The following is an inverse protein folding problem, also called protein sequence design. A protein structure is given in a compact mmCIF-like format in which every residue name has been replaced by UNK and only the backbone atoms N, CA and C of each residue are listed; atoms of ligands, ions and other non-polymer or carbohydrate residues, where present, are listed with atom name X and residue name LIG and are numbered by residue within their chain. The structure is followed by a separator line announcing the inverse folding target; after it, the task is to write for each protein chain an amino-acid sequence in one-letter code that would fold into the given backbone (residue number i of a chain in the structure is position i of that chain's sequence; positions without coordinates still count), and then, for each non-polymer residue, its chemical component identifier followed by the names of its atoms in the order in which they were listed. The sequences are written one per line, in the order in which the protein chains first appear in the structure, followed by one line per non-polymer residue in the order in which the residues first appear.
data_IF_138045743478
#
_entry.id   IF_138045743478
#
_cell.length_a   1.000
_cell.length_b   1.000
_cell.length_c   1.000
_cell.angle_alpha   90.00
_cell.angle_beta   90.00
_cell.angle_gamma   90.00
#
_symmetry.space_group_name_H-M   'P 1'
#
loop_
_entity.id
_entity.type
_entity.pdbx_description
1 polymer ?
#
# COMPACT_ATOMS: atom_id res chain seq x y z
N UNK A 1 57.90 -48.99 -10.21
CA UNK A 1 57.36 -50.00 -9.16
C UNK A 1 55.90 -49.77 -8.72
N UNK A 2 55.11 -50.77 -9.15
CA UNK A 2 55.31 -51.35 -10.38
C UNK A 2 55.12 -51.06 -11.44
N UNK A 3 56.02 -52.30 -12.10
CA UNK A 3 56.16 -52.34 -13.69
C UNK A 3 55.64 -52.54 -15.06
N UNK A 4 55.44 -52.01 -15.92
CA UNK A 4 55.42 -52.41 -17.39
C UNK A 4 54.93 -50.96 -18.19
N UNK A 5 54.71 -50.98 -19.80
CA UNK A 5 55.51 -50.76 -20.26
C UNK A 5 55.44 -50.29 -21.95
N UNK A 6 56.26 -49.25 -22.15
CA UNK A 6 56.23 -49.15 -23.50
C UNK A 6 55.98 -49.56 -24.48
N UNK A 7 55.69 -49.46 -25.65
CA UNK A 7 56.30 -49.20 -27.13
C UNK A 7 55.66 -48.00 -27.39
N UNK A 8 56.55 -47.01 -27.62
CA UNK A 8 57.46 -47.06 -29.26
C UNK A 8 56.21 -47.09 -30.43
N UNK A 9 55.78 -45.92 -31.09
CA UNK A 9 55.97 -46.17 -32.56
C UNK A 9 56.74 -44.45 -32.83
N UNK A 10 57.98 -44.70 -33.54
CA UNK A 10 58.68 -43.93 -34.31
C UNK A 10 58.62 -44.14 -35.85
N UNK A 11 58.52 -42.46 -36.55
CA UNK A 11 59.40 -42.90 -37.90
C UNK A 11 58.09 -42.71 -38.94
N UNK A 12 57.22 -41.42 -39.24
CA UNK A 12 57.55 -41.41 -40.73
C UNK A 12 57.62 -39.50 -40.75
N UNK A 13 58.72 -38.76 -41.12
CA UNK A 13 59.43 -38.22 -42.11
C UNK A 13 58.09 -37.55 -43.14
N UNK A 14 58.31 -37.06 -44.19
CA UNK A 14 58.58 -35.59 -44.34
C UNK A 14 58.42 -34.70 -45.80
N UNK A 15 57.92 -33.81 -45.85
CA UNK A 15 57.51 -33.01 -46.92
C UNK A 15 56.37 -32.27 -47.30
N UNK A 16 55.56 -32.06 -48.15
CA UNK A 16 56.14 -30.17 -47.42
C UNK A 16 55.41 -29.47 -48.73
N UNK A 17 55.45 -28.10 -48.42
CA UNK A 17 54.76 -26.63 -48.51
C UNK A 17 54.03 -26.36 -47.56
N UNK A 18 54.81 -24.77 -47.40
CA UNK A 18 54.50 -23.54 -47.87
C UNK A 18 55.84 -22.53 -47.66
N UNK A 19 55.49 -21.55 -48.90
CA UNK A 19 56.58 -20.59 -48.95
C UNK A 19 56.39 -19.39 -48.47
N UNK A 20 57.60 -18.80 -48.15
CA UNK A 20 57.56 -16.97 -47.97
C UNK A 20 56.74 -16.38 -47.18
N UNK A 21 57.78 -15.65 -45.83
CA UNK A 21 58.56 -14.22 -45.96
C UNK A 21 58.38 -13.61 -44.67
N UNK A 22 59.32 -13.01 -43.86
CA UNK A 22 59.81 -12.21 -43.51
C UNK A 22 58.93 -11.93 -42.10
N UNK A 23 60.16 -12.21 -40.84
CA UNK A 23 59.88 -10.77 -40.05
C UNK A 23 59.70 -11.24 -38.66
N UNK A 24 60.32 -10.97 -37.58
CA UNK A 24 60.73 -11.21 -36.16
C UNK A 24 59.94 -11.80 -35.35
N UNK A 25 60.85 -12.80 -34.68
CA UNK A 25 60.34 -13.47 -33.50
C UNK A 25 59.93 -12.21 -32.25
N UNK A 26 58.63 -12.06 -32.34
CA UNK A 26 58.09 -11.88 -30.97
C UNK A 26 58.65 -13.25 -29.71
N UNK A 27 58.66 -12.55 -29.00
CA UNK A 27 59.66 -13.34 -27.76
C UNK A 27 58.48 -13.87 -27.18
N UNK A 28 58.55 -15.36 -26.59
CA UNK A 28 57.24 -16.19 -25.77
C UNK A 28 56.50 -15.50 -24.32
N UNK A 29 57.72 -14.30 -24.00
CA UNK A 29 57.24 -13.29 -22.81
C UNK A 29 56.42 -12.12 -23.58
N UNK A 30 56.29 -11.65 -24.79
CA UNK A 30 54.91 -11.20 -25.36
C UNK A 30 53.93 -11.47 -26.11
N UNK A 31 54.03 -12.56 -26.50
CA UNK A 31 52.48 -13.11 -26.79
C UNK A 31 51.78 -13.52 -25.38
N UNK A 32 52.39 -13.98 -24.11
CA UNK A 32 51.91 -13.69 -22.72
C UNK A 32 51.87 -12.26 -22.04
N UNK A 33 51.77 -11.56 -22.70
CA UNK A 33 52.08 -10.08 -21.92
C UNK A 33 50.19 -8.99 -22.88
N UNK A 34 49.78 -10.00 -23.79
CA UNK A 34 48.68 -9.50 -24.62
C UNK A 34 47.48 -9.95 -23.48
N UNK A 35 47.58 -10.71 -22.41
CA UNK A 35 46.47 -11.33 -21.77
C UNK A 35 46.65 -10.91 -20.36
N UNK A 36 47.48 -9.11 -19.71
CA UNK A 36 47.75 -8.74 -18.83
C UNK A 36 46.86 -7.55 -18.92
N UNK A 37 46.12 -7.52 -19.18
CA UNK A 37 45.11 -6.27 -18.94
C UNK A 37 44.43 -6.68 -17.42
N UNK A 38 45.06 -5.62 -16.50
CA UNK A 38 44.86 -5.98 -15.14
C UNK A 38 43.40 -5.65 -14.67
N UNK A 39 42.48 -6.68 -15.34
CA UNK A 39 41.01 -6.60 -14.38
C UNK A 39 41.39 -7.19 -13.07
N UNK A 40 41.41 -6.47 -12.13
CA UNK A 40 41.43 -6.25 -11.02
C UNK A 40 39.93 -5.92 -10.74
N UNK A 41 38.77 -6.57 -11.10
CA UNK A 41 37.34 -6.28 -11.27
C UNK A 41 36.76 -7.45 -9.88
N UNK A 42 37.04 -7.11 -8.87
CA UNK A 42 36.34 -7.94 -7.67
C UNK A 42 35.06 -8.20 -8.38
N UNK A 43 34.81 -9.82 -8.12
CA UNK A 43 33.68 -10.34 -8.79
C UNK A 43 32.62 -9.57 -8.11
N UNK A 44 31.39 -9.47 -8.97
CA UNK A 44 30.22 -8.52 -8.84
C UNK A 44 29.21 -9.55 -8.83
N UNK A 45 28.47 -9.50 -7.67
CA UNK A 45 27.01 -10.39 -7.77
C UNK A 45 25.87 -9.45 -7.64
N UNK A 46 24.50 -9.32 -8.42
CA UNK A 46 23.49 -8.80 -8.53
C UNK A 46 22.66 -9.26 -7.86
N UNK A 47 22.09 -8.56 -6.71
CA UNK A 47 21.03 -9.55 -6.27
C UNK A 47 19.66 -8.66 -6.21
N UNK A 48 18.59 -9.40 -7.24
CA UNK A 48 17.54 -8.61 -7.00
C UNK A 48 16.36 -8.85 -6.30
N UNK A 49 16.29 -8.06 -5.31
CA UNK A 49 15.14 -8.16 -4.43
C UNK A 49 14.18 -8.11 -4.45
N UNK A 50 12.57 -8.77 -4.04
CA UNK A 50 11.63 -8.20 -4.43
C UNK A 50 10.55 -9.06 -3.17
N UNK A 51 9.18 -8.59 -2.95
CA UNK A 51 8.36 -8.82 -1.83
C UNK A 51 8.25 -10.31 -1.67
N UNK A 52 7.71 -11.19 -2.88
CA UNK A 52 7.30 -12.34 -2.98
C UNK A 52 5.98 -12.52 -3.15
N UNK A 53 5.71 -13.65 -3.02
CA UNK A 53 3.85 -13.41 -3.21
C UNK A 53 3.96 -14.93 -2.71
N UNK A 54 2.39 -15.75 -2.38
CA UNK A 54 1.75 -16.42 -2.10
C UNK A 54 1.62 -17.02 -3.55
N UNK A 55 1.34 -16.29 -4.42
CA UNK A 55 1.20 -16.86 -5.88
C UNK A 55 2.49 -16.64 -6.71
N UNK A 56 2.75 -18.16 -6.93
CA UNK A 56 4.02 -18.93 -7.34
C UNK A 56 4.27 -18.37 -8.83
N UNK A 57 3.28 -17.85 -9.79
CA UNK A 57 3.30 -16.90 -10.98
C UNK A 57 4.25 -15.79 -11.47
N UNK A 58 3.90 -15.19 -10.09
CA UNK A 58 4.06 -13.66 -9.85
C UNK A 58 5.75 -13.64 -8.85
N UNK A 59 6.17 -14.90 -8.32
CA UNK A 59 7.47 -15.24 -7.79
C UNK A 59 8.61 -15.27 -9.47
N UNK A 60 7.56 -15.87 -10.41
CA UNK A 60 8.75 -16.20 -11.65
C UNK A 60 8.82 -15.21 -12.59
N UNK A 61 8.01 -14.25 -11.86
CA UNK A 61 7.93 -12.65 -13.28
C UNK A 61 9.64 -12.13 -12.83
N UNK A 62 9.35 -12.51 -11.27
CA UNK A 62 10.74 -11.76 -10.70
C UNK A 62 12.22 -12.38 -10.90
N UNK A 63 12.01 -13.82 -11.21
CA UNK A 63 13.28 -14.21 -11.73
C UNK A 63 13.34 -14.44 -12.58
N UNK A 64 12.72 -14.11 -13.84
CA UNK A 64 12.62 -13.46 -15.37
C UNK A 64 13.55 -12.16 -15.66
N UNK A 65 12.78 -11.62 -14.61
CA UNK A 65 13.73 -9.90 -14.69
C UNK A 65 15.40 -9.95 -14.03
N UNK A 66 15.68 -10.94 -13.24
CA UNK A 66 16.57 -11.17 -12.40
C UNK A 66 17.84 -11.57 -13.86
N UNK A 67 17.25 -12.40 -14.91
CA UNK A 67 17.68 -13.30 -15.75
C UNK A 67 17.86 -12.41 -17.59
N UNK A 68 16.79 -11.52 -16.92
CA UNK A 68 17.13 -10.23 -18.61
C UNK A 68 17.84 -9.44 -18.14
N UNK A 69 18.29 -9.07 -16.53
CA UNK A 69 18.66 -8.28 -16.15
C UNK A 69 20.79 -8.44 -16.18
N UNK A 70 20.45 -10.05 -15.89
CA UNK A 70 21.94 -10.67 -16.56
C UNK A 70 22.53 -11.00 -17.70
N UNK A 71 21.94 -10.85 -18.56
CA UNK A 71 21.75 -11.34 -19.74
C UNK A 71 22.01 -9.56 -20.45
N UNK A 72 20.97 -8.78 -20.49
CA UNK A 72 20.85 -7.39 -20.81
C UNK A 72 22.14 -6.32 -20.32
N UNK A 73 22.35 -6.36 -18.58
CA UNK A 73 23.44 -5.61 -18.19
C UNK A 73 24.41 -6.38 -18.13
N UNK A 74 24.87 -7.15 -18.87
CA UNK A 74 26.33 -8.30 -19.11
C UNK A 74 26.86 -8.76 -17.55
N UNK A 75 25.95 -9.24 -16.85
CA UNK A 75 26.66 -9.66 -15.43
C UNK A 75 26.42 -10.92 -15.66
N UNK A 76 28.04 -10.99 -14.75
CA UNK A 76 28.12 -13.01 -14.97
C UNK A 76 27.39 -13.22 -13.70
N UNK A 77 26.90 -12.68 -12.26
CA UNK A 77 26.01 -13.68 -11.51
C UNK A 77 25.13 -12.34 -11.24
N UNK A 78 23.71 -13.07 -11.22
CA UNK A 78 22.09 -12.30 -10.85
C UNK A 78 21.80 -13.16 -10.14
N UNK A 79 21.46 -12.93 -8.93
CA UNK A 79 20.69 -14.18 -8.15
C UNK A 79 18.97 -13.60 -8.25
N UNK A 80 17.84 -14.01 -7.71
CA UNK A 80 16.93 -13.16 -7.16
C UNK A 80 16.86 -13.72 -6.17
N UNK A 81 16.21 -12.93 -4.75
CA UNK A 81 15.43 -13.28 -3.54
C UNK A 81 14.45 -12.73 -3.28
N UNK A 82 13.45 -12.72 -2.27
CA UNK A 82 12.69 -12.48 -1.46
C UNK A 82 12.07 -12.11 -0.36
N UNK A 83 11.86 -10.65 0.34
CA UNK A 83 11.61 -10.88 1.46
C UNK A 83 10.40 -12.24 2.38
N UNK A 84 9.41 -11.97 1.42
CA UNK A 84 8.52 -12.94 2.20
C UNK A 84 7.84 -14.08 1.17
N UNK A 85 7.12 -15.21 1.62
CA UNK A 85 6.35 -16.13 1.19
C UNK A 85 7.10 -16.68 0.07
N UNK A 86 8.32 -17.15 0.11
CA UNK A 86 8.68 -17.47 -1.05
C UNK A 86 10.34 -17.73 -1.01
N UNK A 87 10.95 -18.85 -1.40
CA UNK A 87 12.67 -18.84 -1.53
C UNK A 87 13.67 -18.57 -2.97
N UNK A 88 14.79 -18.43 -2.91
CA UNK A 88 15.42 -18.00 -1.64
C UNK A 88 15.24 -16.86 -1.27
N UNK A 89 15.08 -16.85 0.41
CA UNK A 89 15.18 -15.76 1.18
C UNK A 89 16.62 -14.40 1.04
N UNK A 90 16.39 -13.52 1.70
CA UNK A 90 17.94 -12.85 1.34
C UNK A 90 19.22 -13.31 1.83
N UNK A 91 19.09 -14.01 3.56
CA UNK A 91 20.23 -14.79 4.12
C UNK A 91 20.52 -15.84 2.86
N UNK A 92 19.31 -16.60 2.34
CA UNK A 92 19.89 -18.26 2.02
C UNK A 92 20.37 -17.39 0.61
N UNK A 93 19.88 -16.54 -0.18
CA UNK A 93 20.32 -15.86 -1.54
C UNK A 93 22.21 -15.14 -0.85
N UNK A 94 22.13 -14.22 -0.07
CA UNK A 94 23.69 -13.77 0.44
C UNK A 94 24.45 -15.45 0.29
N UNK A 95 24.14 -16.38 1.24
CA UNK A 95 25.02 -17.92 1.55
C UNK A 95 25.36 -18.30 0.16
N UNK A 96 24.13 -18.31 -1.20
CA UNK A 96 24.26 -18.94 -2.20
C UNK A 96 25.35 -18.36 -2.91
N UNK A 97 25.56 -16.82 -2.79
CA UNK A 97 26.65 -16.14 -3.52
C UNK A 97 27.56 -16.14 -2.87
N UNK A 98 27.85 -16.34 -1.76
CA UNK A 98 29.38 -16.66 -0.90
C UNK A 98 29.77 -17.53 -0.99
N UNK A 99 29.32 -18.60 -1.63
CA UNK A 99 29.89 -20.32 -2.59
C UNK A 99 30.17 -19.38 -3.67
N UNK A 100 30.19 -18.93 -3.89
CA UNK A 100 30.60 -18.13 -5.04
C UNK A 100 31.96 -17.97 -5.71
N UNK A 101 32.37 -17.34 -4.65
CA UNK A 101 33.51 -16.56 -4.40
C UNK A 101 33.36 -15.06 -4.91
N UNK A 102 32.37 -14.16 -4.38
CA UNK A 102 32.40 -13.03 -5.32
C UNK A 102 32.30 -12.41 -3.97
N UNK A 103 33.20 -11.20 -4.39
CA UNK A 103 34.11 -10.46 -3.28
C UNK A 103 32.96 -8.49 -3.09
N UNK A 104 31.59 -8.91 -3.58
CA UNK A 104 31.07 -7.59 -3.96
C UNK A 104 29.70 -8.27 -4.06
N UNK A 105 28.36 -7.87 -3.69
CA UNK A 105 27.03 -7.94 -3.68
C UNK A 105 26.18 -6.13 -3.82
N UNK A 106 25.78 -6.17 -5.10
CA UNK A 106 25.09 -5.05 -5.42
C UNK A 106 23.39 -5.41 -4.88
N UNK A 107 22.77 -5.06 -3.87
CA UNK A 107 21.66 -5.13 -3.63
C UNK A 107 20.61 -4.12 -4.70
N UNK A 108 19.65 -4.85 -5.42
CA UNK A 108 19.10 -4.00 -5.97
C UNK A 108 17.43 -4.48 -5.97
N UNK A 109 16.62 -3.65 -5.04
CA UNK A 109 15.28 -3.18 -4.06
C UNK A 109 14.04 -3.31 -5.50
N UNK A 110 14.29 -4.86 -6.09
CA UNK A 110 12.80 -4.43 -7.10
C UNK A 110 11.26 -3.71 -6.41
N UNK A 111 11.25 -2.50 -6.31
CA UNK A 111 9.96 -2.08 -6.01
C UNK A 111 9.92 -0.61 -6.64
N UNK A 112 8.58 -0.64 -6.79
CA UNK A 112 7.91 0.49 -7.14
C UNK A 112 8.14 2.13 -5.67
N UNK A 113 8.31 1.42 -4.56
CA UNK A 113 8.14 2.41 -3.48
C UNK A 113 8.55 1.17 -2.19
N UNK A 114 8.73 2.13 -1.40
CA UNK A 114 9.65 1.21 -0.27
C UNK A 114 8.90 1.93 1.20
N UNK A 115 8.30 0.37 1.27
CA UNK A 115 7.49 0.54 2.16
C UNK A 115 8.54 0.94 3.71
N UNK A 116 7.47 1.18 4.58
CA UNK A 116 8.18 1.38 6.07
C UNK A 116 9.09 0.15 6.79
N UNK A 117 8.41 -0.88 6.48
CA UNK A 117 8.83 -2.46 6.75
C UNK A 117 9.97 -2.64 5.96
N UNK A 118 10.29 -2.88 4.39
CA UNK A 118 11.25 -2.73 3.75
C UNK A 118 12.20 -1.54 4.15
N UNK A 119 12.49 -0.63 4.24
CA UNK A 119 13.17 0.80 4.65
C UNK A 119 14.08 0.12 6.33
N UNK A 120 13.58 -0.53 7.25
CA UNK A 120 14.22 -0.92 8.27
C UNK A 120 14.81 -2.41 8.15
N UNK A 121 14.04 -3.06 7.53
CA UNK A 121 14.37 -4.16 7.26
C UNK A 121 15.88 -5.03 6.40
N UNK A 122 15.43 -4.71 5.77
CA UNK A 122 16.23 -4.41 4.63
C UNK A 122 17.95 -3.60 4.88
N UNK A 123 18.44 -2.84 5.49
CA UNK A 123 19.54 -2.76 6.07
C UNK A 123 19.80 -3.88 7.16
N UNK A 124 19.00 -4.06 8.12
CA UNK A 124 18.89 -4.86 9.26
C UNK A 124 19.50 -6.12 8.61
N UNK A 125 18.89 -6.43 7.46
CA UNK A 125 19.19 -7.86 6.99
C UNK A 125 20.80 -7.46 6.18
N UNK A 126 21.31 -6.89 5.41
CA UNK A 126 22.15 -6.34 4.81
C UNK A 126 23.61 -6.79 6.31
N UNK A 127 23.02 -5.99 7.35
CA UNK A 127 23.76 -5.81 8.86
C UNK A 127 24.44 -7.15 9.17
N UNK A 128 23.04 -8.16 9.25
CA UNK A 128 23.38 -8.86 9.86
C UNK A 128 24.23 -10.56 8.74
N UNK A 129 24.37 -10.17 7.24
CA UNK A 129 25.01 -10.37 6.39
C UNK A 129 26.46 -10.03 6.43
N UNK A 130 27.02 -8.97 6.53
CA UNK A 130 28.28 -8.36 6.64
C UNK A 130 29.00 -8.57 7.98
N UNK A 131 28.12 -9.67 9.32
CA UNK A 131 28.49 -10.12 10.43
C UNK A 131 28.95 -11.50 10.14
N UNK A 132 28.16 -11.99 9.18
CA UNK A 132 28.71 -13.40 9.16
C UNK A 132 29.46 -13.34 7.82
N UNK A 133 29.99 -12.26 6.77
CA UNK A 133 30.16 -12.09 5.64
C UNK A 133 31.56 -11.14 5.81
N UNK A 134 32.37 -11.27 5.74
CA UNK A 134 33.21 -10.00 6.70
C UNK A 134 34.34 -9.69 5.53
N UNK A 135 34.37 -10.78 4.63
CA UNK A 135 34.96 -10.67 3.39
C UNK A 135 34.32 -10.07 2.06
N UNK A 136 33.02 -9.95 1.87
CA UNK A 136 32.02 -9.36 1.42
C UNK A 136 31.52 -8.03 1.11
N UNK A 137 31.47 -7.27 0.12
CA UNK A 137 31.25 -5.98 0.25
C UNK A 137 29.51 -5.71 -0.12
N UNK A 138 28.79 -5.45 0.71
CA UNK A 138 27.43 -4.72 0.16
C UNK A 138 27.22 -3.49 -0.16
N UNK A 139 26.80 -3.60 -1.10
CA UNK A 139 26.11 -2.08 -1.87
C UNK A 139 24.75 -2.01 -2.22
N UNK A 140 24.16 -0.94 -1.44
CA UNK A 140 22.38 -0.84 -1.77
C UNK A 140 22.31 0.30 -3.10
N UNK A 141 22.00 -0.08 -4.13
CA UNK A 141 21.56 0.24 -5.28
C UNK A 141 20.17 0.93 -5.04
N UNK A 142 19.61 2.33 -5.76
CA UNK A 142 18.33 2.80 -5.70
C UNK A 142 17.10 1.55 -5.61
N UNK A 143 15.78 1.37 -5.29
CA UNK A 143 14.89 0.63 -5.64
C UNK A 143 14.01 1.55 -6.67
N UNK A 144 13.99 0.48 -7.94
CA UNK A 144 13.22 0.53 -9.08
C UNK A 144 12.32 2.20 -9.16
N UNK A 145 11.61 2.08 -8.46
CA UNK A 145 11.18 3.43 -7.94
C UNK A 145 10.14 4.05 -9.28
N UNK A 146 9.95 5.52 -9.48
CA UNK A 146 9.38 6.14 -10.45
C UNK A 146 10.38 6.23 -11.46
N UNK A 147 10.82 5.83 -12.93
CA UNK A 147 11.57 6.43 -13.62
C UNK A 147 10.56 6.02 -15.24
N UNK A 148 10.80 7.49 -16.05
CA UNK A 148 10.27 7.41 -17.17
C UNK A 148 9.70 6.87 -18.42
N UNK A 149 10.75 5.51 -18.61
CA UNK A 149 10.84 4.04 -18.96
C UNK A 149 9.68 3.51 -18.73
N UNK A 150 9.39 3.26 -17.30
CA UNK A 150 8.18 2.42 -17.12
C UNK A 150 6.65 3.27 -17.04
N UNK A 151 7.08 5.00 -17.29
CA UNK A 151 5.84 5.21 -17.74
C UNK A 151 5.36 5.19 -19.44
N UNK A 152 6.61 5.09 -20.08
CA UNK A 152 6.36 4.65 -21.35
C UNK A 152 5.73 3.31 -21.37
N UNK A 153 6.17 2.21 -20.65
CA UNK A 153 5.82 1.00 -20.86
C UNK A 153 4.33 1.11 -20.78
N UNK A 154 3.74 1.33 -20.18
CA UNK A 154 2.35 2.00 -19.12
C UNK A 154 1.73 2.34 -20.63
N UNK A 155 2.46 3.35 -20.89
CA UNK A 155 1.65 4.15 -22.10
C UNK A 155 1.41 3.24 -23.32
N UNK A 156 2.57 2.54 -23.01
CA UNK A 156 2.83 1.48 -24.64
C UNK A 156 1.09 0.54 -24.38
N UNK A 157 1.24 -0.34 -23.07
CA UNK A 157 0.90 -1.72 -22.64
C UNK A 157 -1.27 -0.65 -22.88
N UNK A 158 -1.33 0.41 -22.46
CA UNK A 158 -2.45 0.94 -22.23
C UNK A 158 -3.43 1.32 -23.68
N UNK A 159 -2.51 1.74 -24.32
CA UNK A 159 -2.41 1.88 -26.31
C UNK A 159 -2.94 0.85 -26.86
N UNK A 160 -1.88 -0.60 -26.40
CA UNK A 160 -1.99 -2.09 -27.20
C UNK A 160 -3.34 -2.42 -26.58
N UNK A 161 -4.22 -1.94 -25.52
CA UNK A 161 -5.78 -2.60 -25.25
C UNK A 161 -6.77 -1.20 -26.20
N UNK A 162 -6.40 -0.06 -26.66
CA UNK A 162 -7.36 0.89 -27.48
C UNK A 162 -6.82 0.62 -28.93
N UNK A 163 -6.16 -0.27 -29.74
CA UNK A 163 -5.55 -0.80 -30.87
C UNK A 163 -6.84 -2.21 -31.00
N UNK A 164 -6.51 -2.78 -29.93
CA UNK A 164 -7.13 -4.01 -29.81
C UNK A 164 -8.98 -3.82 -30.11
N UNK A 165 -8.95 -3.02 -29.00
CA UNK A 165 -11.12 -2.23 -29.28
C UNK A 165 -11.02 -1.61 -30.39
N UNK A 166 -10.08 -1.06 -31.53
CA UNK A 166 -10.56 -0.55 -32.57
C UNK A 166 -10.29 -1.46 -33.77
N UNK A 167 -9.86 -2.69 -33.70
CA UNK A 167 -10.06 -3.97 -34.64
C UNK A 167 -11.47 -4.62 -34.12
N UNK A 168 -11.67 -4.64 -33.25
CA UNK A 168 -12.63 -5.11 -32.90
C UNK A 168 -14.39 -4.08 -32.77
N UNK A 169 -13.81 -2.89 -32.55
CA UNK A 169 -14.70 -1.87 -33.09
C UNK A 169 -15.21 -1.89 -34.51
N UNK A 170 -14.24 -1.92 -35.35
CA UNK A 170 -14.29 -2.03 -37.17
C UNK A 170 -15.10 -3.03 -37.36
N UNK A 171 -14.71 -4.06 -36.15
CA UNK A 171 -16.02 -5.10 -36.71
C UNK A 171 -17.40 -5.49 -36.21
N UNK A 172 -17.22 -4.17 -35.44
CA UNK A 172 -19.03 -3.91 -34.92
C UNK A 172 -19.68 -2.95 -35.82
N UNK A 173 -18.76 -1.70 -36.07
CA UNK A 173 -19.16 0.00 -36.51
C UNK A 173 -19.80 -0.31 -38.01
N UNK A 174 -20.24 -1.43 -38.74
CA UNK A 174 -20.70 -1.66 -39.52
C UNK A 174 -21.98 -1.12 -39.46
N UNK A 175 -22.85 -0.98 -38.45
CA UNK A 175 -24.41 -0.45 -38.12
C UNK A 175 -24.08 0.95 -37.33
N UNK A 176 -24.75 1.79 -37.48
CA UNK A 176 -25.08 2.40 -36.51
C UNK A 176 -24.68 4.08 -36.22
N UNK A 177 -25.01 5.10 -36.22
CA UNK A 177 -24.24 6.78 -36.50
C UNK A 177 -24.27 7.55 -35.41
N UNK A 178 -23.06 8.47 -35.63
CA UNK A 178 -22.60 9.77 -34.62
C UNK A 178 -23.79 10.07 -33.40
N UNK A 179 -22.93 10.14 -32.44
CA UNK A 179 -23.01 11.18 -30.94
C UNK A 179 -21.28 11.96 -31.12
N UNK A 180 -21.27 13.20 -31.24
CA UNK A 180 -20.11 13.53 -30.90
C UNK A 180 -19.62 14.27 -29.52
N UNK A 181 -18.64 13.40 -28.89
CA UNK A 181 -18.07 13.76 -27.92
C UNK A 181 -17.48 15.28 -27.74
N UNK A 182 -17.71 16.14 -26.91
CA UNK A 182 -16.66 17.71 -26.30
C UNK A 182 -15.51 17.05 -26.33
N UNK A 183 -15.00 15.97 -25.55
CA UNK A 183 -13.85 15.91 -24.90
C UNK A 183 -12.47 15.63 -25.63
N UNK A 184 -12.11 16.42 -26.39
CA UNK A 184 -11.11 16.75 -27.10
C UNK A 184 -10.38 18.39 -27.57
N UNK A 185 -9.81 19.10 -26.39
CA UNK A 185 -8.96 19.89 -26.74
C UNK A 185 -9.06 20.68 -25.01
N UNK A 186 -8.08 20.04 -24.06
CA UNK A 186 -7.62 20.69 -22.85
C UNK A 186 -5.84 19.96 -23.04
N UNK A 187 -4.57 20.59 -23.34
CA UNK A 187 -3.68 20.38 -22.80
C UNK A 187 -3.21 20.23 -20.86
N UNK A 188 -3.14 18.84 -20.85
CA UNK A 188 -2.80 18.21 -19.32
C UNK A 188 -0.92 19.25 -19.09
N UNK A 189 -0.92 19.86 -17.74
CA UNK A 189 0.15 20.44 -17.65
C UNK A 189 0.67 19.76 -16.90
N UNK A 190 2.38 19.53 -16.79
CA UNK A 190 2.90 18.89 -15.80
C UNK A 190 2.94 19.29 -14.18
N UNK A 191 3.07 18.49 -13.40
CA UNK A 191 2.51 19.06 -11.78
C UNK A 191 4.16 19.23 -11.30
N UNK A 192 3.82 20.35 -10.86
CA UNK A 192 4.94 21.10 -9.82
C UNK A 192 5.31 20.39 -8.77
N UNK A 193 5.92 20.46 -8.16
CA UNK A 193 6.56 20.01 -7.00
C UNK A 193 7.27 20.57 -5.74
N UNK A 194 6.41 21.39 -5.18
CA UNK A 194 6.43 21.71 -3.75
C UNK A 194 4.91 21.49 -2.89
N UNK A 195 5.28 20.66 -2.01
CA UNK A 195 3.98 20.98 -0.57
C UNK A 195 4.72 19.87 0.34
N UNK A 196 4.34 20.04 1.74
CA UNK A 196 4.58 19.63 2.84
C UNK A 196 4.44 18.16 3.17
N UNK A 197 5.26 16.96 3.73
CA UNK A 197 4.81 15.43 3.99
C UNK A 197 3.70 15.10 4.50
N UNK A 198 2.80 13.94 3.90
CA UNK A 198 2.23 12.96 4.79
C UNK A 198 0.98 12.41 3.74
N UNK A 199 1.10 12.45 2.54
CA UNK A 199 -0.27 11.73 1.92
C UNK A 199 0.42 11.08 0.44
N UNK A 200 -0.10 9.89 0.26
CA UNK A 200 0.57 9.54 -0.61
C UNK A 200 0.12 9.80 -2.26
N UNK A 201 1.22 9.54 -2.83
CA UNK A 201 0.88 11.03 -4.52
C UNK A 201 -0.27 10.45 -4.87
N UNK A 202 -1.15 9.19 -5.14
CA UNK A 202 -1.83 8.70 -5.71
C UNK A 202 -2.96 9.23 -4.93
N UNK A 203 -3.08 9.18 -3.57
CA UNK A 203 -4.85 9.95 -2.72
C UNK A 203 -4.27 11.54 -2.72
N UNK A 204 -3.44 12.23 -2.76
CA UNK A 204 -3.57 13.31 -3.09
C UNK A 204 -3.88 13.79 -4.31
N UNK A 205 -3.63 13.29 -5.52
CA UNK A 205 -3.87 13.15 -7.10
C UNK A 205 -5.56 12.50 -6.54
N UNK A 206 -6.06 11.66 -6.23
CA UNK A 206 -7.72 11.22 -6.12
C UNK A 206 -8.25 12.32 -5.38
N UNK A 207 -7.82 12.83 -4.34
CA UNK A 207 -8.49 14.06 -4.07
C UNK A 207 -8.61 15.14 -4.64
N UNK A 208 -7.54 15.80 -5.31
CA UNK A 208 -7.99 16.93 -6.38
C UNK A 208 -8.66 16.28 -7.44
N UNK A 209 -8.66 15.64 -8.38
CA UNK A 209 -9.57 14.32 -9.22
C UNK A 209 -11.44 14.61 -8.51
N UNK A 210 -11.30 14.47 -7.40
CA UNK A 210 -12.70 14.60 -6.97
C UNK A 210 -12.92 16.00 -6.33
N UNK A 211 -12.22 16.56 -6.66
CA UNK A 211 -12.50 18.26 -6.00
C UNK A 211 -12.77 19.13 -7.36
N UNK A 212 -12.62 18.87 -8.88
CA UNK A 212 -13.09 19.10 -9.83
C UNK A 212 -14.19 18.97 -10.73
N UNK A 213 -14.50 17.80 -9.67
CA UNK A 213 -16.20 17.11 -9.56
C UNK A 213 -17.06 17.78 -8.69
N UNK A 214 -16.61 17.37 -7.74
CA UNK A 214 -17.57 17.98 -6.52
C UNK A 214 -17.62 19.65 -6.64
N UNK A 215 -18.93 19.83 -6.49
CA UNK A 215 -19.60 21.12 -5.53
C UNK A 215 -19.05 21.59 -4.47
N UNK A 216 -17.69 21.57 -4.00
CA UNK A 216 -17.28 22.06 -2.95
C UNK A 216 -17.84 23.28 -2.16
N UNK A 217 -18.91 24.37 -2.54
CA UNK A 217 -19.28 25.46 -2.06
C UNK A 217 -20.73 24.83 -1.37
N UNK A 218 -20.87 23.44 -1.35
CA UNK A 218 -21.59 23.33 -0.65
C UNK A 218 -21.63 22.71 0.88
N UNK A 219 -20.12 22.40 1.39
CA UNK A 219 -19.39 22.39 2.76
C UNK A 219 -18.68 23.26 3.14
N UNK A 220 -18.84 22.68 4.31
CA UNK A 220 -18.28 23.73 5.28
C UNK A 220 -16.66 22.89 5.46
N UNK A 221 -15.58 23.94 6.26
CA UNK A 221 -13.76 23.38 5.75
C UNK A 221 -14.47 21.85 7.02
N UNK A 222 -14.83 21.53 7.74
CA UNK A 222 -15.10 20.68 8.40
C UNK A 222 -15.69 19.56 7.90
N UNK A 223 -16.61 19.59 6.98
CA UNK A 223 -17.71 18.28 6.62
C UNK A 223 -16.77 17.89 5.26
N UNK A 224 -15.85 18.60 4.44
CA UNK A 224 -15.87 18.69 2.96
C UNK A 224 -14.70 17.46 3.16
N UNK A 225 -13.57 16.89 4.17
CA UNK A 225 -12.73 16.27 3.94
C UNK A 225 -13.36 15.07 4.59
N UNK A 226 -14.40 14.74 5.25
CA UNK A 226 -15.23 14.12 5.31
C UNK A 226 -15.94 13.09 3.87
N UNK A 227 -16.54 14.20 3.47
CA UNK A 227 -17.05 14.13 2.27
C UNK A 227 -16.62 13.47 0.79
N UNK A 228 -15.02 14.22 1.22
CA UNK A 228 -13.78 13.53 -0.20
C UNK A 228 -13.49 12.22 0.70
N UNK A 229 -13.32 11.87 1.99
CA UNK A 229 -12.67 10.41 2.13
C UNK A 229 -13.93 9.29 2.04
N UNK A 230 -15.27 9.59 1.63
CA UNK A 230 -15.78 9.09 1.31
C UNK A 230 -16.25 8.63 0.05
N UNK A 231 -15.80 9.65 -0.83
CA UNK A 231 -16.70 9.76 -2.50
C UNK A 231 -15.44 8.87 -2.44
N UNK A 232 -14.01 9.61 -2.09
CA UNK A 232 -12.90 8.60 -2.38
C UNK A 232 -12.61 6.92 -2.35
N UNK A 233 -13.13 6.58 -1.18
CA UNK A 233 -13.45 5.14 -0.71
C UNK A 233 -14.37 4.54 -1.44
N UNK A 234 -15.13 5.21 -1.94
CA UNK A 234 -16.49 4.14 -2.67
C UNK A 234 -16.74 4.61 -4.20
N UNK A 235 -16.15 5.85 -4.83
CA UNK A 235 -15.96 6.05 -6.08
C UNK A 235 -17.26 6.40 -6.18
N UNK A 236 -18.15 7.12 -5.22
CA UNK A 236 -19.41 7.19 -5.73
C UNK A 236 -19.55 8.94 -5.09
N UNK A 237 -20.08 9.62 -5.98
CA UNK A 237 -20.54 11.33 -6.10
C UNK A 237 -21.59 11.12 -5.20
N UNK A 238 -22.34 10.09 -5.55
CA UNK A 238 -23.84 10.19 -4.30
C UNK A 238 -23.66 10.17 -3.29
N UNK A 239 -22.84 9.77 -2.71
CA UNK A 239 -22.17 10.26 -0.75
C UNK A 239 -22.34 11.49 -0.84
N UNK A 240 -21.79 12.33 -1.58
CA UNK A 240 -21.85 14.47 -0.89
C UNK A 240 -23.91 14.63 -1.21
N UNK A 241 -24.69 14.03 -1.96
CA UNK A 241 -25.93 14.22 -1.54
C UNK A 241 -26.32 13.51 -0.66
N UNK A 242 -25.89 12.11 -0.01
CA UNK A 242 -26.60 11.54 0.89
C UNK A 242 -26.15 11.37 1.97
N UNK A 243 -25.29 11.99 2.54
CA UNK A 243 -24.46 12.36 3.95
C UNK A 243 -24.73 13.58 4.19
N UNK A 244 -25.47 13.11 5.98
CA UNK A 244 -25.98 13.59 6.90
C UNK A 244 -25.11 14.05 8.17
N UNK A 245 -24.64 14.84 8.62
CA UNK A 245 -24.34 15.53 9.79
C UNK A 245 -25.50 16.01 10.63
N UNK A 246 -25.74 15.67 12.11
CA UNK A 246 -26.54 16.40 13.04
C UNK A 246 -25.73 16.37 14.36
N UNK A 247 -26.47 17.49 14.67
CA UNK A 247 -26.16 17.55 16.07
C UNK A 247 -24.50 18.19 16.35
N UNK A 248 -23.85 18.95 15.29
CA UNK A 248 -22.49 19.28 15.48
C UNK A 248 -21.37 17.94 15.56
N UNK A 249 -21.99 17.06 14.91
CA UNK A 249 -21.25 15.67 15.05
C UNK A 249 -19.43 15.61 14.76
N UNK A 250 -18.68 16.43 13.88
CA UNK A 250 -17.60 16.40 13.67
C UNK A 250 -17.05 16.63 14.66
N UNK A 251 -17.41 18.13 15.25
CA UNK A 251 -16.13 18.66 16.15
C UNK A 251 -16.73 17.72 17.47
N UNK A 252 -17.96 17.40 17.95
CA UNK A 252 -17.80 16.52 19.30
C UNK A 252 -17.19 15.04 19.10
N UNK A 253 -17.23 14.33 17.45
CA UNK A 253 -16.25 13.49 16.81
C UNK A 253 -14.96 13.57 17.41
N UNK A 254 -14.20 14.96 16.96
CA UNK A 254 -13.03 14.67 17.53
C UNK A 254 -12.69 15.45 18.74
N UNK A 255 -13.62 16.59 19.28
CA UNK A 255 -13.61 16.29 21.32
C UNK A 255 -13.65 15.17 21.57
N UNK A 256 -14.12 13.81 21.73
CA UNK A 256 -14.40 12.63 22.29
C UNK A 256 -12.79 12.03 21.88
N UNK A 257 -12.32 11.71 20.15
CA UNK A 257 -11.07 11.23 20.33
C UNK A 257 -10.23 11.95 21.11
N UNK A 258 -10.19 13.46 21.31
CA UNK A 258 -9.35 13.90 21.82
C UNK A 258 -9.37 13.44 23.50
N UNK A 259 -10.43 13.02 23.88
CA UNK A 259 -10.28 13.10 25.31
C UNK A 259 -10.09 11.35 25.43
N UNK A 260 -9.97 10.47 24.76
CA UNK A 260 -9.46 9.22 24.85
C UNK A 260 -11.06 8.61 24.50
N UNK A 261 -11.92 8.80 23.93
CA UNK A 261 -13.19 7.82 23.53
C UNK A 261 -12.92 6.60 23.07
N UNK A 262 -13.37 5.43 23.53
CA UNK A 262 -13.58 4.16 23.15
C UNK A 262 -14.09 4.46 21.67
N UNK A 263 -14.23 3.87 20.47
CA UNK A 263 -14.42 3.56 19.28
C UNK A 263 -15.20 1.95 19.10
N UNK A 264 -16.55 1.88 19.48
CA UNK A 264 -17.68 0.63 19.69
C UNK A 264 -17.70 0.42 18.12
N UNK A 265 -17.64 -0.57 17.27
CA UNK A 265 -17.97 -1.37 16.34
C UNK A 265 -19.14 -2.52 16.09
N UNK A 266 -20.32 -2.28 15.15
CA UNK A 266 -21.18 -4.02 15.32
C UNK A 266 -20.68 -4.93 14.23
N UNK A 267 -19.48 -5.04 13.33
CA UNK A 267 -18.71 -5.50 12.58
C UNK A 267 -17.09 -5.56 12.77
N UNK A 268 -16.58 -6.88 12.99
CA UNK A 268 -15.38 -7.11 12.63
C UNK A 268 -14.25 -6.57 11.66
N UNK A 269 -15.17 -6.41 10.33
CA UNK A 269 -14.99 -5.68 9.17
C UNK A 269 -14.39 -4.11 9.53
N UNK A 270 -15.17 -3.56 10.43
CA UNK A 270 -15.15 -2.08 10.67
C UNK A 270 -13.90 -1.92 11.66
N UNK A 271 -13.81 -2.62 12.58
CA UNK A 271 -12.66 -2.85 13.58
C UNK A 271 -11.22 -2.79 13.15
N UNK A 272 -11.23 -4.02 12.11
CA UNK A 272 -9.85 -4.04 11.48
C UNK A 272 -9.49 -2.83 10.26
N UNK A 273 -10.60 -1.89 9.78
CA UNK A 273 -10.42 -1.10 8.99
C UNK A 273 -9.88 0.30 9.65
N UNK A 274 -9.94 0.75 11.11
CA UNK A 274 -9.93 1.87 12.20
C UNK A 274 -8.44 1.72 12.38
N UNK A 275 -7.80 2.67 12.11
CA UNK A 275 -6.34 2.86 12.63
C UNK A 275 -6.05 2.97 14.17
N UNK A 276 -5.60 1.90 14.68
CA UNK A 276 -5.00 1.27 15.64
C UNK A 276 -4.16 2.76 16.41
N UNK A 277 -3.07 2.86 15.26
CA UNK A 277 -2.18 2.96 15.71
C UNK A 277 -2.75 4.90 15.76
N UNK A 278 -3.29 5.90 15.06
CA UNK A 278 -3.68 6.88 15.24
C UNK A 278 -4.22 7.07 16.52
N UNK A 279 -5.34 6.06 16.78
CA UNK A 279 -6.51 6.07 18.38
C UNK A 279 -5.73 5.78 19.54
N UNK A 280 -4.52 5.38 19.46
CA UNK A 280 -3.65 4.55 20.44
C UNK A 280 -3.21 6.19 20.60
N UNK A 281 -2.87 7.19 20.25
CA UNK A 281 -2.17 8.88 20.07
C UNK A 281 -3.40 9.33 21.02
N UNK A 282 -4.00 8.92 21.28
CA UNK A 282 -5.22 9.64 22.10
C UNK A 282 -5.57 8.50 23.22
N UNK A 283 -5.40 7.56 23.76
CA UNK A 283 -5.69 6.47 24.75
C UNK A 283 -6.88 5.88 24.17
N UNK A 284 -7.96 6.13 23.10
CA UNK A 284 -9.06 4.81 23.09
C UNK A 284 -9.03 3.63 22.50
N UNK A 285 -9.79 2.83 22.80
CA UNK A 285 -9.65 1.48 22.11
C UNK A 285 -10.39 1.04 21.19
N UNK A 286 -10.51 0.17 20.35
CA UNK A 286 -11.48 -0.31 19.67
C UNK A 286 -12.01 -1.55 20.25
N UNK A 287 -13.41 -1.76 19.96
CA UNK A 287 -14.22 -2.75 20.96
C UNK A 287 -15.21 -3.24 19.55
N UNK A 288 -14.78 -4.37 19.71
CA UNK A 288 -16.47 -5.01 18.95
C UNK A 288 -17.26 -6.44 19.45
N UNK A 289 -17.73 -6.83 19.88
CA UNK A 289 -18.36 -7.49 20.63
C UNK A 289 -18.87 -8.80 19.99
N UNK A 290 -19.72 -8.55 18.94
CA UNK A 290 -20.29 -9.73 17.79
C UNK A 290 -19.81 -11.01 17.92
N UNK A 291 -18.54 -11.11 17.85
CA UNK A 291 -17.90 -12.40 17.87
C UNK A 291 -18.03 -13.12 18.96
N UNK A 292 -18.19 -12.72 20.42
CA UNK A 292 -18.64 -13.15 21.74
C UNK A 292 -18.84 -14.24 21.75
N UNK A 293 -18.72 -15.37 22.36
CA UNK A 293 -19.19 -16.56 22.77
C UNK A 293 -20.99 -16.51 23.70
N UNK A 294 -20.64 -15.70 24.44
CA UNK A 294 -21.85 -15.43 25.32
C UNK A 294 -22.67 -14.23 24.60
N UNK A 295 -22.59 -13.49 23.23
CA UNK A 295 -23.10 -12.98 22.50
C UNK A 295 -24.13 -13.45 21.61
N UNK A 296 -23.73 -14.64 21.03
CA UNK A 296 -24.48 -16.02 20.53
C UNK A 296 -25.71 -16.64 21.32
N UNK A 297 -25.50 -16.53 22.68
CA UNK A 297 -26.23 -17.18 23.59
C UNK A 297 -27.54 -16.44 23.95
N UNK A 298 -26.96 -14.92 24.10
CA UNK A 298 -28.36 -14.14 23.98
C UNK A 298 -28.57 -13.51 22.94
N UNK A 299 -28.23 -13.39 21.59
CA UNK A 299 -29.09 -13.44 20.55
C UNK A 299 -30.05 -14.82 20.31
N UNK A 300 -29.94 -15.77 20.70
CA UNK A 300 -30.96 -16.96 20.65
C UNK A 300 -31.65 -16.84 21.70
N UNK A 301 -31.35 -16.67 22.63
CA UNK A 301 -32.36 -16.03 24.04
C UNK A 301 -33.48 -14.65 24.11
N UNK A 302 -32.87 -13.77 23.50
CA UNK A 302 -34.01 -12.88 23.33
C UNK A 302 -34.23 -12.87 21.67
N UNK A 303 -34.45 -13.83 20.89
CA UNK A 303 -34.70 -13.70 19.51
C UNK A 303 -34.45 -12.06 18.44
N UNK A 304 -32.85 -11.84 18.94
CA UNK A 304 -32.40 -11.14 17.77
C UNK A 304 -31.27 -11.40 17.46
N UNK A 305 -31.03 -10.43 16.48
CA UNK A 305 -29.12 -10.76 15.79
C UNK A 305 -28.32 -10.79 16.56
N UNK A 306 -27.15 -11.15 16.27
CA UNK A 306 -26.06 -11.47 17.00
C UNK A 306 -25.26 -9.81 17.31
N UNK A 307 -25.17 -8.66 16.50
CA UNK A 307 -24.85 -7.66 16.29
C UNK A 307 -26.00 -6.40 16.84
N UNK A 308 -27.36 -6.72 16.92
CA UNK A 308 -27.87 -6.24 18.30
C UNK A 308 -27.67 -6.50 19.46
N UNK A 309 -27.41 -8.05 19.80
CA UNK A 309 -26.82 -8.44 21.09
C UNK A 309 -25.63 -7.99 21.15
N UNK A 310 -24.66 -7.83 20.82
CA UNK A 310 -23.52 -6.92 20.59
C UNK A 310 -22.93 -5.93 20.73
N UNK A 311 -24.45 -5.25 20.48
CA UNK A 311 -24.84 -3.59 20.87
C UNK A 311 -24.58 -3.47 22.21
N UNK A 312 -26.06 -4.56 22.43
CA UNK A 312 -26.43 -4.72 23.81
C UNK A 312 -25.27 -5.12 25.00
N UNK A 313 -24.32 -6.19 24.38
CA UNK A 313 -23.27 -6.37 25.52
C UNK A 313 -22.61 -4.68 25.58
N UNK A 314 -22.27 -3.91 24.81
CA UNK A 314 -21.33 -2.95 24.62
C UNK A 314 -22.24 -2.11 25.68
N UNK A 315 -23.55 -2.02 26.25
CA UNK A 315 -23.69 -0.67 26.82
C UNK A 315 -22.60 -0.36 28.03
N UNK A 316 -21.77 -1.06 28.98
CA UNK A 316 -20.89 -0.24 29.90
C UNK A 316 -20.00 0.52 29.05
N UNK A 317 -19.69 0.43 27.85
CA UNK A 317 -19.06 1.33 26.81
C UNK A 317 -19.86 2.08 25.99
N UNK A 318 -20.71 2.72 25.97
CA UNK A 318 -21.83 3.06 25.25
C UNK A 318 -21.25 4.71 25.49
N UNK A 319 -20.96 5.44 26.86
CA UNK A 319 -21.29 6.47 27.25
C UNK A 319 -19.66 7.07 27.09
N UNK A 320 -19.89 8.44 26.02
CA UNK A 320 -19.21 8.88 25.65
C UNK A 320 -18.23 8.68 24.77
N UNK A 321 -18.69 7.63 24.15
CA UNK A 321 -17.70 6.83 23.18
C UNK A 321 -18.64 7.47 21.75
N UNK A 322 -17.63 6.56 20.75
CA UNK A 322 -18.14 7.02 19.37
C UNK A 322 -18.29 5.58 18.90
N UNK A 323 -19.56 5.22 18.39
CA UNK A 323 -20.28 3.89 18.31
C UNK A 323 -20.05 4.24 16.41
N UNK A 324 -19.77 3.31 15.75
CA UNK A 324 -19.52 3.46 14.20
C UNK A 324 -20.63 2.13 13.90
N UNK A 325 -21.70 1.79 12.80
CA UNK A 325 -22.23 0.85 12.53
C UNK A 325 -22.39 1.03 11.25
N UNK A 326 -21.71 0.26 10.44
CA UNK A 326 -21.44 -0.06 9.16
C UNK A 326 -22.29 -0.66 8.53
N UNK A 327 -22.87 -2.22 9.08
CA UNK A 327 -23.30 -3.35 8.22
C UNK A 327 -25.03 -3.43 8.98
N UNK A 328 -25.06 -3.34 10.36
CA UNK A 328 -26.33 -3.85 10.44
C UNK A 328 -27.26 -3.03 11.09
N UNK A 329 -28.65 -3.09 9.96
CA UNK A 329 -29.52 -1.71 10.81
C UNK A 329 -29.91 -2.47 12.32
N UNK A 330 -30.10 -3.45 12.47
CA UNK A 330 -30.17 -3.96 13.65
C UNK A 330 -29.89 -3.50 14.89
N UNK A 331 -28.00 -3.64 14.71
CA UNK A 331 -27.55 -3.12 15.86
C UNK A 331 -27.83 -1.50 15.70
N UNK A 332 -28.00 -0.76 14.44
CA UNK A 332 -28.51 0.85 14.65
C UNK A 332 -29.67 0.73 15.71
N UNK A 333 -30.71 -0.25 14.75
CA UNK A 333 -32.08 0.28 15.84
C UNK A 333 -32.09 0.19 17.37
N UNK A 334 -30.97 -1.31 17.88
CA UNK A 334 -30.81 -1.48 19.27
C UNK A 334 -30.08 -0.42 20.07
N UNK A 335 -28.83 0.22 19.64
CA UNK A 335 -28.38 1.54 20.01
C UNK A 335 -29.52 2.85 20.08
N UNK A 336 -30.11 2.73 18.90
CA UNK A 336 -31.23 3.90 19.04
C UNK A 336 -32.23 3.93 20.39
N UNK A 337 -32.79 2.64 20.57
CA UNK A 337 -33.63 1.80 21.74
C UNK A 337 -32.96 2.18 22.99
N UNK A 338 -31.52 2.14 22.82
CA UNK A 338 -31.09 2.23 24.10
C UNK A 338 -30.63 3.67 24.44
N UNK A 339 -30.48 4.32 23.57
CA UNK A 339 -30.25 6.21 23.83
C UNK A 339 -31.66 6.49 23.98
N UNK A 340 -32.53 6.40 23.89
CA UNK A 340 -34.12 6.46 23.63
C UNK A 340 -34.64 6.44 25.01
N UNK A 341 -34.05 5.28 25.62
CA UNK A 341 -34.27 4.33 27.13
C UNK A 341 -33.89 5.45 28.04
N UNK A 342 -32.54 6.17 27.53
CA UNK A 342 -31.82 6.57 28.43
C UNK A 342 -30.26 5.97 29.05
N UNK A 343 -30.41 5.03 28.56
CA UNK A 343 -29.26 4.01 29.15
C UNK A 343 -27.81 4.17 28.47
N UNK A 344 -27.97 4.39 27.18
CA UNK A 344 -26.69 4.76 26.56
C UNK A 344 -26.62 6.46 26.32
N UNK A 345 -25.36 7.18 26.41
CA UNK A 345 -24.95 8.67 25.99
C UNK A 345 -23.67 8.46 25.09
N UNK A 346 -23.59 8.07 23.83
CA UNK A 346 -22.74 8.19 22.82
C UNK A 346 -22.20 9.43 22.83
N UNK A 347 -21.35 9.91 22.74
CA UNK A 347 -20.73 11.14 21.67
C UNK A 347 -20.61 11.43 20.38
N UNK A 348 -21.10 10.14 19.52
CA UNK A 348 -21.33 10.37 18.51
C UNK A 348 -21.67 9.15 18.10
N UNK A 349 -22.48 9.31 17.13
CA UNK A 349 -23.23 7.58 16.55
C UNK A 349 -23.22 7.96 14.65
N UNK A 350 -21.91 7.05 13.92
CA UNK A 350 -22.04 7.11 13.07
C UNK A 350 -22.87 5.78 12.37
N UNK A 351 -23.91 6.19 12.10
CA UNK A 351 -24.78 5.39 11.75
C UNK A 351 -25.06 5.21 9.94
N UNK A 352 -24.37 4.21 9.79
CA UNK A 352 -23.80 4.03 8.09
C UNK A 352 -24.53 2.61 7.92
N UNK A 353 -25.69 1.70 8.29
CA UNK A 353 -25.81 0.54 7.73
C UNK A 353 -26.31 0.80 6.30
N UNK A 354 -25.46 -0.65 5.60
CA UNK A 354 -26.15 -1.13 4.15
C UNK A 354 -26.70 -1.95 4.32
N UNK A 355 -28.10 -1.93 3.45
CA UNK A 355 -29.09 -3.13 3.10
C UNK A 355 -30.56 -2.67 2.71
N UNK A 356 -30.63 -3.30 2.12
CA UNK A 356 -32.02 -3.29 1.36
C UNK A 356 -33.26 -3.36 2.02
N UNK A 357 -33.40 -3.95 3.71
CA UNK A 357 -34.14 -4.51 4.75
C UNK A 357 -33.70 -3.58 6.00
N UNK A 358 -34.69 -2.39 6.68
CA UNK A 358 -34.41 -1.65 7.68
C UNK A 358 -33.34 -0.94 7.76
N UNK A 359 -32.55 -0.78 6.90
CA UNK A 359 -31.35 0.17 6.91
C UNK A 359 -31.42 1.62 6.67
N UNK A 360 -32.49 1.88 5.59
CA UNK A 360 -32.98 3.22 5.50
C UNK A 360 -33.72 3.58 6.97
N UNK A 361 -34.56 2.62 7.26
CA UNK A 361 -35.50 3.25 8.54
C UNK A 361 -35.06 3.13 9.73
N UNK A 362 -33.78 2.71 9.82
CA UNK A 362 -32.77 2.42 11.22
C UNK A 362 -32.23 3.92 11.21
N UNK A 363 -31.50 4.45 9.86
CA UNK A 363 -31.16 5.80 9.92
C UNK A 363 -31.90 7.14 10.25
N UNK A 364 -33.15 6.90 9.57
CA UNK A 364 -34.30 7.88 9.88
C UNK A 364 -34.28 8.17 11.24
N UNK A 365 -34.42 6.65 11.82
CA UNK A 365 -34.96 6.78 13.27
C UNK A 365 -33.52 7.32 14.25
N UNK A 366 -32.17 7.19 13.65
CA UNK A 366 -31.08 7.97 14.06
C UNK A 366 -30.66 9.58 14.16
N UNK A 367 -31.31 9.96 13.26
CA UNK A 367 -31.61 11.14 12.99
C UNK A 367 -32.96 11.86 13.22
N UNK A 368 -33.56 11.51 13.83
CA UNK A 368 -34.42 12.10 14.55
C UNK A 368 -34.34 12.51 16.03
N UNK A 369 -32.74 11.71 16.70
CA UNK A 369 -32.37 11.93 17.70
C UNK A 369 -31.01 12.91 18.40
N UNK A 370 -31.30 13.80 19.53
CA UNK A 370 -30.53 14.69 19.68
C UNK A 370 -29.06 14.67 19.69
N UNK A 371 -28.82 13.34 19.71
CA UNK A 371 -27.10 12.68 19.89
C UNK A 371 -26.62 12.97 18.37
N UNK A 372 -25.29 13.73 18.74
CA UNK A 372 -24.63 13.68 17.72
C UNK A 372 -24.69 12.43 16.63
N UNK A 373 -24.61 12.67 15.09
CA UNK A 373 -24.72 11.85 14.31
C UNK A 373 -24.06 12.32 13.11
N UNK A 374 -23.50 10.86 12.24
CA UNK A 374 -23.19 11.18 10.74
C UNK A 374 -23.77 10.08 10.53
N UNK A 375 -24.32 10.34 9.36
CA UNK A 375 -25.34 8.98 8.57
C UNK A 375 -25.29 9.33 7.42
N UNK A 376 -26.06 8.11 6.58
CA UNK A 376 -26.10 8.05 4.43
C UNK A 376 -27.74 7.69 4.53
N UNK A 377 -27.97 8.98 4.04
CA UNK A 377 -29.96 8.48 4.04
C UNK A 377 -29.53 7.93 2.58
N UNK A 378 -31.14 7.16 2.71
CA UNK A 378 -31.33 5.89 1.82
C UNK A 378 -30.71 4.52 1.89
N UNK A 379 -30.20 3.71 1.29
CA UNK A 379 -29.75 1.94 1.24
C UNK A 379 -28.21 2.04 1.24
N UNK A 380 -27.96 3.07 1.22
CA UNK A 380 -26.11 2.86 1.00
C UNK A 380 -25.30 2.86 2.25
N UNK A 381 -24.55 2.69 2.28
CA UNK A 381 -23.48 2.85 3.70
C UNK A 381 -22.73 1.54 3.70
N UNK A 382 -22.11 0.95 4.80
CA UNK A 382 -21.36 0.52 4.53
C UNK A 382 -19.92 0.31 5.75
N UNK A 383 -19.54 -1.03 6.11
CA UNK A 383 -17.80 -0.95 6.91
C UNK A 383 -17.08 0.07 6.50
N UNK A 384 -17.11 0.10 5.08
CA UNK A 384 -16.07 0.82 4.38
C UNK A 384 -16.10 1.95 4.90
N UNK A 385 -17.36 2.70 4.54
CA UNK A 385 -18.22 3.95 4.53
C UNK A 385 -17.65 4.09 6.24
N UNK A 386 -18.43 3.61 6.94
CA UNK A 386 -18.08 3.99 8.55
C UNK A 386 -16.45 4.27 9.00
N UNK A 387 -15.64 3.35 8.47
CA UNK A 387 -14.44 3.31 8.66
C UNK A 387 -13.61 4.80 8.35
N UNK A 388 -14.03 5.05 6.75
CA UNK A 388 -13.09 6.07 6.11
C UNK A 388 -13.95 7.74 6.98
N UNK A 389 -15.13 7.48 7.34
CA UNK A 389 -15.65 8.24 8.28
C UNK A 389 -14.90 8.42 10.03
N UNK A 390 -15.03 7.70 10.47
CA UNK A 390 -13.57 7.34 11.60
C UNK A 390 -12.19 7.96 11.43
N UNK A 391 -11.65 7.03 10.42
CA UNK A 391 -10.14 7.25 10.66
C UNK A 391 -10.34 9.05 9.35
N UNK A 392 -11.04 9.55 8.74
CA UNK A 392 -11.35 10.91 8.65
C UNK A 392 -11.54 11.97 10.33
N UNK A 393 -11.66 11.33 11.55
CA UNK A 393 -12.30 12.06 12.01
C UNK A 393 -11.07 11.97 13.08
N UNK A 394 -9.96 10.58 12.84
CA UNK A 394 -8.86 9.91 13.52
C UNK A 394 -7.92 11.47 13.00
N UNK A 395 -7.90 11.58 11.91
CA UNK A 395 -6.81 12.46 11.35
C UNK A 395 -7.07 13.38 11.53
N UNK A 396 -8.47 14.28 11.00
CA UNK A 396 -8.39 15.55 11.81
C UNK A 396 -8.11 16.47 13.39
N UNK A 397 -8.39 15.09 13.89
CA UNK A 397 -8.08 15.21 15.67
C UNK A 397 -6.60 15.36 15.62
N UNK A 398 -5.66 14.84 15.11
CA UNK A 398 -4.23 14.59 15.20
C UNK A 398 -3.90 16.06 14.80
N UNK A 399 -4.64 16.13 13.29
CA UNK A 399 -3.92 17.69 12.51
C UNK A 399 -4.51 18.79 13.98
N UNK A 400 -5.55 18.55 14.33
CA UNK A 400 -5.88 20.13 15.71
C UNK A 400 -4.60 19.39 17.02
N UNK A 401 -4.71 18.69 17.29
CA UNK A 401 -3.56 18.34 17.90
C UNK A 401 -2.34 18.77 17.91
N UNK A 402 -1.69 18.99 16.69
CA UNK A 402 -0.27 19.35 16.17
C UNK A 402 -0.47 20.75 16.48
N UNK A 403 -1.23 21.72 15.47
CA UNK A 403 -2.00 22.85 16.03
C UNK A 403 -1.62 23.53 17.13
N UNK A 404 -2.64 23.00 17.87
CA UNK A 404 -2.27 23.41 19.31
C UNK A 404 -1.67 22.99 20.07
N UNK A 405 -0.13 22.22 19.61
CA UNK A 405 1.00 21.82 20.01
C UNK A 405 1.90 23.35 19.79
N UNK A 406 1.66 23.39 18.72
CA UNK A 406 2.91 24.14 17.57
C UNK A 406 2.35 25.85 18.09
N UNK A 407 0.76 26.00 18.53
CA UNK A 407 0.77 27.50 19.10
C UNK A 407 1.73 27.80 20.16
N UNK A 408 0.88 26.50 21.53
CA UNK A 408 1.34 26.52 22.47
C UNK A 408 2.96 26.73 22.29
N UNK A 409 3.95 26.55 21.68
CA UNK A 409 5.21 26.95 21.19
C UNK A 409 5.30 28.28 20.98
N UNK A 410 4.57 28.48 20.14
CA UNK A 410 4.76 29.96 19.80
C UNK A 410 4.45 31.22 20.65
N UNK A 411 3.32 30.89 21.49
CA UNK A 411 3.11 31.86 22.59
C UNK A 411 4.25 31.51 23.77
N UNK A 412 4.91 30.22 24.30
CA UNK A 412 5.88 30.41 24.79
C UNK A 412 6.97 30.81 24.51
N UNK A 413 7.68 30.68 22.96
CA UNK A 413 8.33 31.79 22.98
C UNK A 413 8.93 33.50 22.54
N UNK A 414 7.57 33.88 22.45
CA UNK A 414 7.09 35.14 22.74
C UNK A 414 7.04 35.75 24.30
N UNK A 415 6.86 34.62 24.96
CA UNK A 415 6.98 35.39 26.43
C UNK A 415 8.12 34.93 26.86
N UNK A 416 9.17 34.67 26.05
CA UNK A 416 10.11 34.59 26.31
C UNK A 416 11.35 35.73 25.69
N UNK A 417 10.95 36.37 25.07
CA UNK A 417 11.79 37.91 24.50
C UNK A 417 10.90 39.13 24.50
N UNK A 418 10.32 39.08 26.24
CA UNK A 418 9.81 40.27 26.58
C UNK A 418 10.18 40.37 28.18
#
# INVERSE_FOLDING_TARGET
MVFMLIPSLSKSRAGDFYFASVGQILNLSQVCQMTLITHNSRLTAILILGHGSSVKKANNTLREVAEAVRIKGGYDIVQSAFLQFEHPNFAEAVDILAEQDVQKIIVHPYFLYMGAHVTKDLPFEIETAKKKYHNLEFILAPHLGYHEKLVEIAVERIKSVRSSEAETEKRRNGEAEKETNPFTDSPIRPFSHSQPPSQHPIEAESFRLIGEQLDESRFNAVELPIVKRLIHTTADFEYADLVRFGNGAIETGIDAISKGADIIVDVKMAEVGISRERLGKFGGEIRCFVADKDVRAEAQKNSMTKTAAGMRKALPFLDNSIVAIGNAPTALIELVRMIKDGNARPALVIGVPVGFVGAEESKDELMKLDVPYISIKGRKGGSTVAVAIVNALLMMAEIRRISELENQRISKLDFSNR
#
